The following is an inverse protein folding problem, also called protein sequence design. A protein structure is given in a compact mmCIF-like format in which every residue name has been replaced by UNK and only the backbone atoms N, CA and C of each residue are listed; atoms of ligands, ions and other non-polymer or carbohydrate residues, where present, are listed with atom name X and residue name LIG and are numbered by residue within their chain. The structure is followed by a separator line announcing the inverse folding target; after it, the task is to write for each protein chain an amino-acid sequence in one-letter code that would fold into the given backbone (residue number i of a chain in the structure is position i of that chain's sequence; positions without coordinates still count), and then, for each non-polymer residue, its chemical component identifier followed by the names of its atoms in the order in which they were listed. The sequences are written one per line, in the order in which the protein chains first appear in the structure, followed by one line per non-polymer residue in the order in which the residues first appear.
data_IF_319738417859
#
_entry.id   IF_319738417859
#
_cell.length_a   1.000
_cell.length_b   1.000
_cell.length_c   1.000
_cell.angle_alpha   90.00
_cell.angle_beta   90.00
_cell.angle_gamma   90.00
#
_symmetry.space_group_name_H-M   'P 1'
#
loop_
_entity.id
_entity.type
_entity.pdbx_description
1 polymer ?
#
# COMPACT_ATOMS: atom_id res chain seq x y z
N UNK A 1 23.60 -3.66 2.29
CA UNK A 1 22.43 -4.74 2.45
C UNK A 1 23.43 -5.79 2.12
N UNK A 2 22.98 -6.82 2.27
CA UNK A 2 23.36 -8.22 2.52
C UNK A 2 22.88 -8.69 1.55
N UNK A 3 23.05 -9.21 0.01
CA UNK A 3 22.15 -10.20 -0.85
C UNK A 3 21.31 -10.59 -0.44
N UNK A 4 21.20 -11.64 0.87
CA UNK A 4 20.35 -12.38 1.12
C UNK A 4 19.02 -11.28 1.57
N UNK A 5 19.54 -10.67 2.28
CA UNK A 5 18.36 -9.20 2.90
C UNK A 5 17.59 -8.38 1.31
N UNK A 6 18.77 -8.28 0.51
CA UNK A 6 17.95 -7.68 -0.31
C UNK A 6 16.44 -8.42 -1.62
N UNK A 7 17.32 -10.00 -1.36
CA UNK A 7 16.78 -10.96 -1.59
C UNK A 7 15.07 -11.01 -0.80
N UNK A 8 15.25 -10.57 0.53
CA UNK A 8 14.07 -10.91 1.49
C UNK A 8 13.27 -9.77 1.43
N UNK A 9 13.85 -8.61 1.17
CA UNK A 9 13.18 -7.55 0.31
C UNK A 9 12.27 -7.42 -0.47
N UNK A 10 12.94 -7.95 -1.98
CA UNK A 10 12.45 -8.50 -3.03
C UNK A 10 11.40 -8.68 -2.75
N UNK A 11 11.11 -10.00 -2.16
CA UNK A 11 10.31 -11.11 -2.20
C UNK A 11 8.84 -10.61 -1.22
N UNK A 12 9.04 -9.64 -0.40
CA UNK A 12 7.94 -8.91 0.81
C UNK A 12 7.76 -7.47 -0.30
N UNK A 13 8.44 -7.49 -0.95
CA UNK A 13 7.78 -6.38 -2.23
C UNK A 13 6.98 -7.11 -3.49
N UNK A 14 7.84 -7.98 -3.54
CA UNK A 14 6.41 -8.88 -4.51
C UNK A 14 4.85 -9.09 -4.11
N UNK A 15 4.86 -9.50 -2.59
CA UNK A 15 4.02 -9.90 -2.00
C UNK A 15 3.11 -8.81 -1.93
N UNK A 16 3.69 -7.70 -1.38
CA UNK A 16 2.78 -5.62 -0.82
C UNK A 16 2.33 -6.01 -2.88
N UNK A 17 3.15 -6.01 -4.02
CA UNK A 17 2.55 -5.92 -5.13
C UNK A 17 1.31 -6.61 -5.35
N UNK A 18 1.17 -7.80 -4.81
CA UNK A 18 0.80 -8.81 -5.28
C UNK A 18 -0.77 -8.48 -4.74
N UNK A 19 -1.30 -8.18 -3.11
CA UNK A 19 -1.88 -7.54 -2.63
C UNK A 19 -2.51 -6.50 -3.17
N UNK A 20 -1.85 -5.17 -2.95
CA UNK A 20 -2.42 -3.38 -2.54
C UNK A 20 -1.99 -3.70 -4.24
N UNK A 21 -1.79 -3.88 -5.16
CA UNK A 21 -1.90 -3.77 -6.88
C UNK A 21 -3.24 -4.10 -7.31
N UNK A 22 -3.85 -4.94 -6.80
CA UNK A 22 -5.22 -5.44 -7.34
C UNK A 22 -6.49 -4.66 -6.78
N UNK A 23 -5.99 -4.48 -5.47
CA UNK A 23 -6.62 -4.06 -4.82
C UNK A 23 -7.24 -2.45 -5.12
N UNK A 24 -6.29 -1.64 -5.23
CA UNK A 24 -6.12 0.24 -5.77
C UNK A 24 -6.66 -0.30 -7.31
N UNK A 25 -5.86 -1.26 -8.08
CA UNK A 25 -6.64 -0.93 -9.79
C UNK A 25 -8.67 -1.70 -9.38
N UNK A 26 -8.62 -2.22 -8.78
CA UNK A 26 -10.18 -2.54 -8.12
C UNK A 26 -10.96 -1.07 -7.70
N UNK A 27 -10.47 -0.73 -6.84
CA UNK A 27 -10.83 0.85 -6.38
C UNK A 27 -11.33 2.05 -7.69
N UNK A 28 -9.80 2.08 -8.43
CA UNK A 28 -9.86 3.15 -9.50
C UNK A 28 -10.83 2.79 -10.55
N UNK A 29 -11.27 1.38 -10.53
CA UNK A 29 -12.32 0.94 -11.31
C UNK A 29 -13.62 1.29 -11.00
N UNK A 30 -13.86 1.39 -9.97
CA UNK A 30 -15.55 1.28 -9.28
C UNK A 30 -16.25 2.70 -9.23
N UNK A 31 -16.74 3.32 -9.94
CA UNK A 31 -17.69 4.26 -10.42
C UNK A 31 -17.82 5.33 -8.93
N UNK A 32 -18.21 4.80 -7.89
CA UNK A 32 -19.00 5.32 -7.03
C UNK A 32 -18.09 5.85 -6.26
N UNK A 33 -16.31 5.26 -6.22
CA UNK A 33 -15.06 6.19 -5.85
C UNK A 33 -14.60 7.23 -6.14
N UNK A 34 -15.24 7.42 -7.40
CA UNK A 34 -14.10 8.32 -8.30
C UNK A 34 -15.21 9.31 -8.52
N UNK A 35 -16.45 9.23 -7.88
CA UNK A 35 -17.23 10.65 -8.01
C UNK A 35 -17.98 10.81 -8.95
N UNK A 36 -18.54 12.05 -9.07
CA UNK A 36 -19.38 12.12 -10.40
C UNK A 36 -18.74 13.65 -11.39
N UNK A 37 -18.72 13.79 -12.63
CA UNK A 37 -18.24 15.05 -13.21
C UNK A 37 -19.56 15.88 -12.97
N UNK A 38 -18.87 17.17 -12.94
CA UNK A 38 -19.95 18.90 -12.43
C UNK A 38 -21.35 18.71 -13.81
N UNK A 39 -21.71 17.82 -14.39
CA UNK A 39 -23.31 17.40 -15.05
C UNK A 39 -23.41 16.36 -14.41
N UNK A 40 -22.56 15.43 -13.45
CA UNK A 40 -23.63 14.41 -12.54
C UNK A 40 -23.42 12.85 -13.24
N UNK A 41 -22.74 12.33 -14.64
CA UNK A 41 -22.42 11.76 -15.10
C UNK A 41 -21.25 11.09 -14.15
N UNK A 42 -21.53 9.53 -13.87
CA UNK A 42 -20.14 8.86 -13.69
C UNK A 42 -18.85 9.14 -14.06
N UNK A 43 -18.00 9.41 -13.13
CA UNK A 43 -16.44 9.93 -14.19
C UNK A 43 -15.80 8.85 -14.22
N UNK A 44 -14.91 8.30 -15.51
CA UNK A 44 -15.08 7.18 -16.24
C UNK A 44 -13.66 6.70 -15.77
N UNK A 45 -13.90 4.94 -15.63
CA UNK A 45 -12.48 4.77 -15.04
C UNK A 45 -10.92 5.37 -15.88
N UNK A 46 -10.32 5.05 -15.57
CA UNK A 46 -8.74 5.48 -16.18
C UNK A 46 -8.65 4.53 -17.20
N UNK A 47 -7.97 4.29 -18.18
CA UNK A 47 -7.11 2.75 -18.78
C UNK A 47 -6.79 2.18 -17.53
N UNK A 48 -6.61 0.97 -17.84
CA UNK A 48 -6.12 -0.08 -17.06
C UNK A 48 -4.27 0.20 -16.70
N UNK A 49 -3.89 0.42 -17.84
CA UNK A 49 -2.53 1.17 -17.23
C UNK A 49 -2.19 1.99 -16.67
N UNK A 50 -2.81 3.62 -16.81
CA UNK A 50 -2.78 4.12 -15.23
C UNK A 50 -3.14 3.71 -14.27
N UNK A 51 -4.18 2.75 -13.86
CA UNK A 51 -4.65 2.47 -12.67
C UNK A 51 -3.55 1.54 -12.05
N UNK A 52 -2.99 0.24 -12.78
CA UNK A 52 -2.09 -0.61 -12.84
C UNK A 52 -1.01 0.62 -12.11
N UNK A 53 -0.50 1.12 -12.86
CA UNK A 53 0.90 2.47 -12.62
C UNK A 53 1.29 3.13 -11.06
N UNK A 54 -0.56 3.47 -11.04
CA UNK A 54 -0.86 4.67 -9.75
C UNK A 54 -0.90 3.40 -8.71
N UNK A 55 -1.41 2.43 -8.74
CA UNK A 55 -1.44 1.37 -7.62
C UNK A 55 0.25 0.84 -7.40
N UNK A 56 0.62 0.68 -8.46
CA UNK A 56 2.28 -0.12 -7.91
C UNK A 56 3.43 1.55 -7.54
N UNK A 57 2.83 2.41 -7.77
CA UNK A 57 3.66 3.74 -7.58
C UNK A 57 3.30 3.98 -5.95
N UNK A 58 2.10 3.77 -5.38
CA UNK A 58 1.59 4.22 -3.80
C UNK A 58 2.61 2.92 -3.40
N UNK A 59 2.47 1.67 -3.42
CA UNK A 59 3.43 1.29 -2.17
C UNK A 59 4.92 0.88 -3.01
N UNK A 60 5.19 1.30 -4.43
CA UNK A 60 6.83 1.71 -4.49
C UNK A 60 7.54 3.08 -3.62
N UNK A 61 6.45 3.70 -3.57
CA UNK A 61 6.99 5.58 -2.71
C UNK A 61 6.99 4.90 -0.98
N UNK A 62 5.91 4.64 -0.89
CA UNK A 62 6.05 4.50 0.83
C UNK A 62 7.02 3.51 1.09
N UNK A 63 6.57 1.63 0.83
CA UNK A 63 7.37 1.02 1.10
C UNK A 63 9.00 0.98 1.37
N UNK A 64 9.41 1.26 0.66
CA UNK A 64 10.99 1.66 0.88
C UNK A 64 11.44 2.14 2.30
N UNK A 65 10.63 3.41 2.35
CA UNK A 65 10.73 4.51 3.25
C UNK A 65 9.97 3.01 5.00
N UNK A 66 9.09 2.51 4.57
CA UNK A 66 8.38 1.56 5.80
C UNK A 66 10.12 0.58 6.15
N UNK A 67 10.25 -0.04 5.34
CA UNK A 67 11.37 -1.30 5.58
C UNK A 67 12.66 -0.43 5.61
N UNK A 68 13.22 1.09 5.48
CA UNK A 68 14.55 0.99 5.57
C UNK A 68 14.60 2.47 6.44
N UNK A 69 13.23 3.13 6.69
CA UNK A 69 13.34 4.14 7.44
C UNK A 69 12.37 4.06 8.74
N UNK A 70 11.84 3.47 9.19
CA UNK A 70 11.15 3.42 10.18
C UNK A 70 12.11 2.43 10.99
N UNK A 71 12.89 1.04 10.87
CA UNK A 71 13.70 0.50 11.56
C UNK A 71 15.04 1.18 12.10
N UNK A 72 15.41 2.36 11.48
CA UNK A 72 16.32 3.26 11.94
C UNK A 72 15.44 4.49 12.58
N UNK A 73 14.63 4.96 12.78
CA UNK A 73 14.21 5.96 13.72
C UNK A 73 13.54 5.40 15.16
N UNK A 74 12.69 4.41 15.02
CA UNK A 74 12.03 3.24 16.17
C UNK A 74 12.85 2.57 15.97
N UNK A 75 13.88 1.71 17.29
CA UNK A 75 14.55 0.37 17.46
C UNK A 75 13.32 -0.49 17.60
N UNK A 76 13.51 -1.17 16.31
CA UNK A 76 12.33 -2.73 16.86
C UNK A 76 13.22 -3.67 18.24
N UNK A 77 13.89 -3.65 18.13
CA UNK A 77 14.09 -5.00 19.33
C UNK A 77 13.22 -4.40 20.49
N UNK A 78 13.35 -3.26 21.09
CA UNK A 78 12.84 -2.20 22.20
C UNK A 78 11.16 -1.95 22.56
N UNK A 79 10.37 -1.51 21.00
CA UNK A 79 10.11 -0.95 20.53
C UNK A 79 8.88 -1.49 19.10
N UNK A 80 9.14 -2.77 18.85
CA UNK A 80 8.67 -3.62 17.66
C UNK A 80 7.19 -2.80 17.12
N UNK A 81 6.36 -3.06 17.98
CA UNK A 81 4.66 -2.37 18.23
C UNK A 81 4.52 -1.44 17.75
N UNK A 82 5.12 -0.42 18.17
CA UNK A 82 5.39 1.31 18.17
C UNK A 82 5.71 1.84 16.70
N UNK A 83 6.81 0.76 16.50
CA UNK A 83 7.19 0.99 14.87
C UNK A 83 6.78 0.56 14.00
N UNK A 84 5.98 -0.31 13.89
CA UNK A 84 4.59 -0.87 12.96
C UNK A 84 3.77 0.06 12.90
N UNK A 85 3.23 0.59 14.00
CA UNK A 85 1.96 1.08 14.16
C UNK A 85 2.40 2.54 13.18
N UNK A 86 3.68 3.47 13.65
CA UNK A 86 4.19 4.57 13.03
C UNK A 86 4.10 4.52 11.66
N UNK A 87 4.77 3.22 11.11
CA UNK A 87 5.39 2.81 9.92
C UNK A 87 3.90 2.55 8.78
N UNK A 88 3.03 1.96 9.32
CA UNK A 88 1.89 1.49 8.26
C UNK A 88 1.06 2.90 8.37
N UNK A 89 1.09 3.66 9.60
CA UNK A 89 0.21 5.12 9.24
C UNK A 89 1.12 6.12 8.03
N UNK A 90 2.03 5.94 8.14
CA UNK A 90 2.83 6.54 6.66
C UNK A 90 2.36 6.38 5.96
N UNK A 91 2.29 4.53 5.54
CA UNK A 91 2.25 4.05 4.63
C UNK A 91 0.71 4.40 4.16
N UNK A 92 -0.47 4.10 4.73
CA UNK A 92 -1.84 4.89 4.73
C UNK A 92 -1.92 6.45 4.19
N UNK A 93 -1.35 7.07 4.81
CA UNK A 93 -1.29 8.34 4.92
C UNK A 93 -0.66 8.91 3.13
N UNK A 94 0.31 8.50 2.92
CA UNK A 94 1.35 8.25 1.95
C UNK A 94 0.66 8.01 0.43
N UNK A 95 -0.12 6.81 0.60
CA UNK A 95 -0.96 6.26 -0.47
C UNK A 95 -1.85 6.90 -0.83
N UNK A 96 -3.15 7.43 0.59
CA UNK A 96 -3.94 7.99 0.35
C UNK A 96 -3.55 9.11 -0.32
N UNK A 97 -2.44 10.39 0.14
CA UNK A 97 -2.32 11.48 -0.94
C UNK A 97 -2.52 10.84 -2.24
N UNK A 98 -1.69 10.00 -2.78
CA UNK A 98 -1.26 9.77 -4.14
C UNK A 98 -2.58 8.89 -4.78
N UNK A 99 -3.60 8.41 -4.06
CA UNK A 99 -4.74 8.04 -4.36
C UNK A 99 -5.92 9.52 -4.65
N UNK A 100 -5.71 10.33 -3.61
CA UNK A 100 -6.67 11.77 -3.75
C UNK A 100 -6.02 12.32 -4.59
N UNK A 101 -4.97 12.69 -5.08
CA UNK A 101 -4.27 13.23 -6.52
C UNK A 101 -4.84 12.82 -7.37
N UNK A 102 -4.95 11.20 -7.56
CA UNK A 102 -5.73 10.84 -9.06
C UNK A 102 -7.49 11.31 -9.15
N UNK A 103 -7.82 11.62 -7.59
CA UNK A 103 -9.25 12.21 -7.51
C UNK A 103 -10.07 10.88 -7.27
N UNK A 104 -9.54 9.88 -6.03
CA UNK A 104 -10.35 8.67 -5.48
C UNK A 104 -10.93 9.27 -4.38
N UNK A 105 -12.27 9.23 -4.06
CA UNK A 105 -12.77 9.68 -2.71
C UNK A 105 -12.45 8.24 -2.26
N UNK A 106 -12.59 8.97 -0.66
CA UNK A 106 -12.59 7.70 0.25
C UNK A 106 -10.72 7.46 0.14
N UNK A 107 -10.25 8.21 -0.65
CA UNK A 107 -8.52 7.38 -0.42
C UNK A 107 -7.75 7.18 0.41
N UNK A 108 -8.04 7.52 1.75
CA UNK A 108 -7.61 7.03 3.31
C UNK A 108 -8.16 5.70 3.48
N UNK A 109 -9.77 5.90 3.56
CA UNK A 109 -10.22 4.15 3.56
C UNK A 109 -9.85 3.27 2.66
N UNK A 110 -9.59 3.67 1.67
CA UNK A 110 -9.27 2.42 0.45
C UNK A 110 -7.66 2.24 0.69
N UNK A 111 -6.89 2.97 0.85
CA UNK A 111 -5.51 2.64 1.27
C UNK A 111 -5.08 2.12 2.74
N UNK A 112 -6.04 3.00 4.02
CA UNK A 112 -6.10 1.86 4.98
C UNK A 112 -6.58 0.38 4.70
N UNK A 113 -7.99 0.12 4.00
CA UNK A 113 -8.39 -1.30 3.96
C UNK A 113 -7.03 -1.91 3.15
N UNK A 114 -6.37 -1.64 2.23
CA UNK A 114 -5.13 -2.31 1.22
C UNK A 114 -4.06 -2.05 2.49
N UNK A 115 -3.87 -1.73 2.61
CA UNK A 115 -2.66 -1.76 3.70
C UNK A 115 -2.85 -2.51 5.12
N UNK A 116 -4.05 -2.74 5.79
CA UNK A 116 -4.44 -3.33 6.43
C UNK A 116 -4.72 -5.13 6.24
N UNK A 117 -5.08 -5.31 5.01
CA UNK A 117 -5.05 -6.16 4.08
C UNK A 117 -3.34 -7.01 4.22
N UNK A 118 -2.90 -6.16 3.31
CA UNK A 118 -1.19 -6.55 2.97
C UNK A 118 -0.65 -7.13 4.40
N UNK A 119 -0.95 -6.10 5.17
CA UNK A 119 -0.34 -6.41 6.71
C UNK A 119 -0.52 -8.10 7.33
N UNK A 120 -2.20 -7.70 7.28
CA UNK A 120 -2.64 -8.98 7.86
C UNK A 120 -2.42 -10.44 7.09
N UNK A 121 -2.68 -10.44 6.06
CA UNK A 121 -2.28 -11.51 5.32
C UNK A 121 -0.52 -11.95 5.17
N UNK A 122 0.46 -10.67 5.20
CA UNK A 122 1.71 -10.83 5.70
C UNK A 122 1.98 -11.69 6.79
N UNK A 123 1.05 -11.04 8.01
CA UNK A 123 1.51 -12.06 9.20
C UNK A 123 0.92 -13.44 9.27
N UNK A 124 -0.03 -13.23 8.53
CA UNK A 124 -0.69 -14.78 8.52
C UNK A 124 0.29 -15.55 7.89
N UNK A 125 0.73 -15.11 6.34
CA UNK A 125 1.72 -15.67 5.73
C UNK A 125 2.91 -16.46 6.75
N UNK A 126 3.67 -15.59 7.62
CA UNK A 126 4.71 -15.46 8.44
C UNK A 126 4.30 -16.68 9.39
N UNK A 127 3.33 -16.30 10.23
CA UNK A 127 3.07 -17.29 11.02
C UNK A 127 2.40 -18.73 10.84
N UNK A 128 1.75 -19.09 9.09
CA UNK A 128 1.59 -20.75 8.88
C UNK A 128 3.23 -21.07 8.02
N UNK A 129 3.50 -20.28 7.55
CA UNK A 129 5.20 -21.04 6.77
C UNK A 129 6.01 -20.78 7.44
N UNK A 130 6.05 -19.90 8.75
CA UNK A 130 7.44 -19.35 9.21
C UNK A 130 8.33 -18.33 8.50
N UNK A 131 7.39 -17.93 7.74
CA UNK A 131 8.14 -17.11 5.84
C UNK A 131 8.20 -15.54 6.44
N UNK A 132 9.54 -15.21 6.67
CA UNK A 132 10.52 -14.01 6.57
C UNK A 132 11.45 -14.86 5.49
#
# INVERSE_FOLDING_TARGET
MDPAEVAGWVRAFAFTQLIEVPLYTLALSWPVLRGRLQRGEPRPAPPLSFRVAVAFLCSLLSHPVVWFGFPRLIDPYDHYTAMVIAAEIFAVVSEAILLWAVRLRWAVLVSFVANMASLSLGFLLRYLTGWI
#
